data_IF_064182968503
#
_entry.id   IF_064182968503
#
_cell.length_a   1.000
_cell.length_b   1.000
_cell.length_c   1.000
_cell.angle_alpha   90.00
_cell.angle_beta   90.00
_cell.angle_gamma   90.00
#
_symmetry.space_group_name_H-M   'P 1'
#
loop_
_entity.id
_entity.type
_entity.pdbx_description
1 polymer ?
#
# COMPACT_ATOMS: atom_id res chain seq x y z
N UNK A 1 -10.12 -24.65 23.73
CA UNK A 1 -9.05 -22.97 23.85
C UNK A 1 -8.34 -24.51 22.91
N UNK A 2 -8.26 -24.24 21.33
CA UNK A 2 -6.57 -24.96 21.21
C UNK A 2 -5.96 -23.97 20.80
N UNK A 3 -4.68 -23.86 20.91
CA UNK A 3 -3.54 -23.12 20.50
C UNK A 3 -3.41 -23.88 19.21
N UNK A 4 -3.56 -22.73 18.33
CA UNK A 4 -2.90 -23.13 16.82
C UNK A 4 -1.59 -22.60 16.94
N UNK A 5 -0.86 -23.82 16.16
CA UNK A 5 0.31 -24.06 15.98
C UNK A 5 0.85 -22.48 15.30
N UNK A 6 1.69 -21.83 15.91
CA UNK A 6 2.68 -20.53 15.84
C UNK A 6 3.74 -20.92 14.66
N UNK A 7 3.31 -20.23 13.44
CA UNK A 7 4.58 -20.67 12.20
C UNK A 7 6.05 -20.50 13.16
N UNK A 8 6.91 -21.87 12.96
CA UNK A 8 8.56 -21.71 13.40
C UNK A 8 9.22 -20.63 12.44
N UNK A 9 9.74 -19.80 13.08
CA UNK A 9 10.15 -17.78 12.92
C UNK A 9 11.63 -18.40 12.32
N UNK A 10 12.10 -19.62 12.61
CA UNK A 10 13.76 -20.08 12.41
C UNK A 10 13.62 -21.18 11.07
N UNK A 11 12.55 -21.53 10.63
CA UNK A 11 12.23 -21.92 9.11
C UNK A 11 13.39 -21.53 7.94
N UNK A 12 14.13 -21.43 7.26
CA UNK A 12 14.57 -21.21 6.36
C UNK A 12 13.58 -20.34 5.45
N UNK A 13 12.85 -20.86 4.63
CA UNK A 13 12.12 -19.72 4.78
C UNK A 13 11.25 -18.35 4.54
N UNK A 14 11.32 -18.78 5.99
CA UNK A 14 10.78 -17.42 6.92
C UNK A 14 11.91 -16.57 7.25
N UNK A 15 12.90 -17.19 7.87
CA UNK A 15 14.05 -16.23 7.64
C UNK A 15 14.83 -15.40 6.34
N UNK A 16 14.66 -16.13 5.60
CA UNK A 16 14.80 -15.75 3.91
C UNK A 16 13.72 -13.90 3.38
N UNK A 17 12.67 -14.61 3.71
CA UNK A 17 11.70 -13.67 3.20
C UNK A 17 11.52 -12.87 4.46
N UNK A 18 11.84 -12.59 5.76
CA UNK A 18 11.54 -11.93 6.32
C UNK A 18 12.14 -10.29 6.33
N UNK A 19 13.32 -9.71 5.65
CA UNK A 19 13.84 -8.67 4.93
C UNK A 19 12.86 -7.95 4.43
N UNK A 20 12.13 -8.89 2.94
CA UNK A 20 11.21 -8.26 2.38
C UNK A 20 10.23 -8.23 3.41
N UNK A 21 8.76 -9.02 4.49
CA UNK A 21 8.01 -8.40 4.80
C UNK A 21 7.89 -7.24 5.07
N UNK A 22 9.04 -7.23 6.08
CA UNK A 22 9.82 -6.03 6.66
C UNK A 22 9.53 -4.47 5.49
N UNK A 23 10.12 -4.48 4.90
CA UNK A 23 10.32 -3.71 3.75
C UNK A 23 8.96 -3.29 3.17
N UNK A 24 8.01 -4.32 2.83
CA UNK A 24 6.49 -4.17 2.16
C UNK A 24 5.80 -3.90 3.03
N UNK A 25 6.28 -4.00 4.64
CA UNK A 25 5.02 -4.17 5.81
C UNK A 25 3.88 -5.03 5.31
N UNK A 26 4.17 -5.86 5.41
CA UNK A 26 3.68 -7.15 5.14
C UNK A 26 3.35 -8.33 6.31
N UNK A 27 2.55 -8.89 7.22
CA UNK A 27 2.60 -9.68 7.94
C UNK A 27 2.50 -10.60 7.76
N UNK A 28 3.00 -11.71 8.57
CA UNK A 28 3.01 -13.10 8.45
C UNK A 28 2.03 -13.71 9.25
N UNK A 29 1.16 -14.50 8.63
CA UNK A 29 -0.18 -15.11 9.43
C UNK A 29 -0.08 -16.69 9.58
N UNK A 30 -0.58 -17.17 10.72
CA UNK A 30 -0.42 -18.55 10.45
C UNK A 30 -0.79 -19.39 9.60
N UNK A 31 -0.80 -20.10 9.00
CA UNK A 31 -1.75 -21.17 8.20
C UNK A 31 -3.47 -21.82 8.44
N UNK A 32 -3.59 -21.80 9.52
CA UNK A 32 -4.45 -22.08 10.18
C UNK A 32 -5.93 -20.64 10.06
N UNK A 33 -4.99 -19.59 10.26
CA UNK A 33 -5.44 -17.92 10.49
C UNK A 33 -5.70 -17.50 8.87
N UNK A 34 -5.44 -17.89 7.38
CA UNK A 34 -5.45 -17.34 6.36
C UNK A 34 -6.74 -17.11 5.92
N UNK A 35 -7.02 -16.07 5.57
CA UNK A 35 -8.14 -15.84 4.80
C UNK A 35 -7.88 -15.68 3.46
N UNK A 36 -8.83 -15.70 2.69
CA UNK A 36 -8.59 -15.53 0.76
C UNK A 36 -8.02 -14.93 0.38
N UNK A 37 -7.40 -13.59 1.25
CA UNK A 37 -6.60 -12.49 0.16
C UNK A 37 -5.15 -12.52 0.30
N UNK A 38 -4.63 -13.40 1.54
CA UNK A 38 -3.47 -13.65 2.21
C UNK A 38 -3.12 -14.23 0.55
N UNK A 39 -1.41 -14.22 1.06
CA UNK A 39 -0.96 -14.90 -0.07
C UNK A 39 -0.01 -16.32 0.39
N UNK A 40 -0.19 -17.46 0.38
CA UNK A 40 0.07 -18.47 0.84
C UNK A 40 1.35 -18.92 0.90
N UNK A 41 2.63 -19.37 2.00
CA UNK A 41 3.93 -19.82 1.95
C UNK A 41 4.01 -21.18 1.52
N UNK A 42 3.99 -21.78 0.62
CA UNK A 42 3.92 -22.94 0.47
C UNK A 42 5.78 -23.53 0.28
N UNK A 43 5.91 -24.68 1.22
CA UNK A 43 7.53 -25.44 0.90
C UNK A 43 6.73 -26.97 1.24
N UNK A 44 7.60 -27.60 0.31
CA UNK A 44 7.70 -28.85 0.52
C UNK A 44 6.02 -29.45 -0.19
N UNK A 45 5.30 -28.54 -0.25
CA UNK A 45 3.93 -28.80 -0.94
C UNK A 45 2.76 -28.68 0.43
N UNK A 46 3.35 -28.29 1.41
CA UNK A 46 2.90 -27.65 2.62
C UNK A 46 2.39 -26.29 2.86
N UNK A 47 1.68 -25.69 3.30
CA UNK A 47 1.34 -24.47 3.43
C UNK A 47 1.84 -24.16 4.92
N UNK A 48 2.78 -23.24 4.91
CA UNK A 48 3.61 -23.00 6.44
C UNK A 48 3.04 -21.79 7.28
N UNK A 49 2.75 -20.62 5.95
CA UNK A 49 1.70 -19.83 6.31
C UNK A 49 1.90 -19.00 5.81
N UNK A 50 0.37 -17.66 6.00
CA UNK A 50 0.41 -16.81 5.24
C UNK A 50 0.79 -15.27 4.83
N UNK A 51 1.48 -14.69 4.17
CA UNK A 51 1.38 -13.15 3.89
C UNK A 51 0.06 -12.33 3.84
N UNK A 52 0.01 -11.89 4.77
CA UNK A 52 -0.86 -10.72 4.31
C UNK A 52 -0.05 -8.89 4.22
N UNK A 53 -0.39 -8.60 2.51
CA UNK A 53 0.21 -7.22 2.45
C UNK A 53 -0.79 -6.21 3.31
N UNK A 54 0.25 -5.78 4.20
CA UNK A 54 -0.29 -4.10 4.52
C UNK A 54 -1.05 -3.51 4.62
N UNK A 55 -2.11 -3.19 4.97
CA UNK A 55 -3.07 -1.78 4.08
C UNK A 55 -2.28 -0.55 4.22
N UNK A 56 -0.84 -0.77 4.67
CA UNK A 56 0.27 0.63 4.31
C UNK A 56 0.56 0.68 2.92
N UNK A 57 -0.62 -0.33 1.74
CA UNK A 57 -0.49 0.25 0.57
C UNK A 57 0.61 1.04 -0.03
N UNK A 58 0.86 0.98 -1.32
CA UNK A 58 1.83 1.43 -2.58
C UNK A 58 1.48 2.90 -2.57
N UNK A 59 0.68 2.93 -2.57
CA UNK A 59 -0.49 4.19 -2.56
C UNK A 59 -0.19 5.32 -1.00
N UNK A 60 -0.02 5.20 -0.31
CA UNK A 60 0.31 5.82 0.91
C UNK A 60 1.46 6.18 0.76
N UNK A 61 2.59 5.14 0.70
CA UNK A 61 4.19 5.46 0.21
C UNK A 61 4.23 6.35 -0.96
N UNK A 62 3.45 6.02 -2.11
CA UNK A 62 3.29 7.05 -3.05
C UNK A 62 2.94 8.57 -2.49
N UNK A 63 1.81 8.69 -1.98
CA UNK A 63 1.56 9.88 -1.05
C UNK A 63 3.07 10.93 -0.22
N UNK A 64 2.97 9.71 0.39
CA UNK A 64 4.86 10.27 1.42
C UNK A 64 5.42 10.58 0.46
N UNK A 65 6.44 9.80 -0.40
CA UNK A 65 6.88 10.59 -0.83
C UNK A 65 6.84 11.73 -1.76
N UNK A 66 5.52 11.88 -2.57
CA UNK A 66 4.66 13.21 -3.15
C UNK A 66 4.76 14.18 -2.08
N UNK A 67 4.50 13.95 -1.05
CA UNK A 67 4.51 14.95 0.09
C UNK A 67 5.59 15.36 0.68
N UNK A 68 6.96 14.82 0.77
CA UNK A 68 8.27 15.16 0.68
C UNK A 68 8.58 16.45 0.15
N UNK A 69 7.93 16.58 -1.18
CA UNK A 69 8.64 17.46 -2.07
C UNK A 69 7.82 19.11 -2.08
N UNK A 70 6.81 18.93 -0.93
CA UNK A 70 6.37 20.12 -0.71
C UNK A 70 6.73 20.68 0.40
N UNK A 71 6.87 21.90 0.95
CA UNK A 71 7.07 22.45 1.99
C UNK A 71 5.91 22.74 3.05
N UNK A 72 4.68 21.75 3.11
CA UNK A 72 3.67 22.09 3.59
C UNK A 72 2.76 20.84 3.27
N UNK A 73 1.80 20.19 4.69
CA UNK A 73 0.78 19.18 4.23
C UNK A 73 -0.16 18.91 2.97
N UNK A 74 -0.47 18.03 2.09
CA UNK A 74 -0.98 17.73 0.99
C UNK A 74 -1.98 18.68 1.06
N UNK A 75 -3.11 18.64 2.03
CA UNK A 75 -4.57 18.80 2.28
C UNK A 75 -4.30 20.54 2.47
N UNK A 76 -3.25 21.01 2.08
CA UNK A 76 -3.04 23.05 2.63
C UNK A 76 -2.55 23.27 1.80
N UNK A 77 -1.86 22.38 0.55
CA UNK A 77 -1.47 23.03 -1.06
C UNK A 77 -2.36 24.07 -1.36
N UNK A 78 -1.77 24.65 -2.22
CA UNK A 78 -2.38 25.83 -2.77
C UNK A 78 -2.90 25.27 -4.20
N UNK A 79 -4.18 25.50 -4.78
CA UNK A 79 -4.82 24.52 -6.22
C UNK A 79 -3.73 24.39 -7.11
N UNK A 80 -2.35 24.70 -7.70
CA UNK A 80 -1.40 24.77 -8.84
C UNK A 80 -0.88 23.46 -7.88
N UNK A 81 -0.63 23.05 -7.15
CA UNK A 81 0.42 22.62 -6.19
C UNK A 81 -0.43 21.08 -6.35
N UNK A 82 -1.60 21.62 -5.78
CA UNK A 82 -2.51 20.33 -5.43
C UNK A 82 -2.35 19.39 -6.55
N UNK A 83 -2.53 20.27 -7.85
CA UNK A 83 -2.58 19.88 -9.44
C UNK A 83 -1.73 18.92 -9.79
N UNK A 84 -0.13 19.36 -9.41
CA UNK A 84 1.46 19.30 -9.68
C UNK A 84 0.96 17.97 -8.71
N UNK A 85 0.79 17.71 -7.65
CA UNK A 85 1.01 16.76 -6.53
C UNK A 85 0.17 15.22 -7.25
N UNK A 86 -0.89 15.42 -7.75
CA UNK A 86 -2.13 14.96 -8.53
C UNK A 86 -1.25 14.30 -10.01
N UNK A 87 -0.53 14.87 -10.15
CA UNK A 87 0.57 14.47 -11.65
C UNK A 87 1.58 13.43 -11.52
N UNK A 88 2.35 14.12 -10.24
CA UNK A 88 3.38 13.29 -9.79
C UNK A 88 2.97 11.96 -9.13
N UNK A 89 1.67 11.94 -8.45
CA UNK A 89 0.84 10.49 -8.34
C UNK A 89 0.61 9.62 -9.41
N UNK A 90 0.18 10.23 -10.50
CA UNK A 90 -0.17 9.83 -11.87
C UNK A 90 1.20 9.26 -12.89
N UNK A 91 2.24 9.67 -12.49
CA UNK A 91 3.06 9.56 -13.13
C UNK A 91 4.11 8.60 -12.40
N UNK A 92 3.55 8.25 -10.88
CA UNK A 92 4.26 7.63 -10.23
C UNK A 92 3.33 6.06 -10.24
N UNK A 93 2.35 5.70 -10.90
CA UNK A 93 1.27 4.76 -10.93
C UNK A 93 0.36 4.82 -9.61
N UNK A 94 -0.08 5.73 -9.18
CA UNK A 94 -0.84 5.90 -7.88
C UNK A 94 -2.07 5.52 -8.12
N UNK A 95 -2.93 5.58 -9.48
CA UNK A 95 -4.01 5.29 -9.25
C UNK A 95 -4.58 4.04 -10.64
N UNK A 96 -3.21 3.02 -10.36
CA UNK A 96 -3.52 1.68 -10.57
C UNK A 96 -4.36 0.92 -9.60
N UNK A 97 -3.44 1.89 -8.59
CA UNK A 97 -4.17 1.24 -6.89
C UNK A 97 -5.76 1.18 -6.97
N UNK A 98 -6.26 0.11 -5.96
CA UNK A 98 -7.56 0.13 -5.78
C UNK A 98 -8.28 1.16 -4.95
N UNK A 99 -9.02 2.02 -4.83
CA UNK A 99 -9.75 2.81 -4.29
C UNK A 99 -8.40 4.13 -3.99
N UNK A 100 -7.45 4.39 -4.84
CA UNK A 100 -6.57 5.08 -5.49
C UNK A 100 -7.42 6.60 -5.23
N UNK A 101 -7.99 7.20 -5.77
CA UNK A 101 -8.92 8.40 -6.38
C UNK A 101 -9.53 8.85 -5.08
N UNK A 102 -10.10 7.88 -3.93
CA UNK A 102 -11.10 7.87 -2.50
C UNK A 102 -9.57 8.89 -1.89
N UNK A 103 -8.30 7.54 -1.37
CA UNK A 103 -7.41 7.53 -0.45
C UNK A 103 -6.43 9.46 -1.05
N UNK A 104 -6.24 9.39 -2.46
CA UNK A 104 -5.55 10.58 -2.71
C UNK A 104 -6.45 11.79 -2.64
N UNK A 105 -7.83 12.14 -2.83
CA UNK A 105 -8.47 13.03 -2.70
C UNK A 105 -9.07 13.48 -1.28
N UNK A 106 -8.95 12.41 -0.32
CA UNK A 106 -8.97 12.61 1.34
C UNK A 106 -7.21 13.07 1.75
N UNK A 107 -6.21 12.64 1.14
CA UNK A 107 -4.86 13.26 1.37
C UNK A 107 -4.83 14.70 1.04
N UNK A 108 -5.35 15.33 0.02
CA UNK A 108 -5.54 16.36 -0.71
C UNK A 108 -6.36 17.59 -0.01
N UNK A 109 -7.45 16.72 0.81
CA UNK A 109 -8.82 17.78 1.33
C UNK A 109 -9.68 18.00 -0.27
N UNK A 110 -9.42 17.02 -1.21
CA UNK A 110 -10.57 18.04 -1.97
C UNK A 110 -11.59 16.37 -2.48
N UNK A 111 -12.52 16.85 -2.97
CA UNK A 111 -13.47 15.48 -3.72
C UNK A 111 -12.53 14.51 -5.05
N UNK A 112 -13.25 13.48 -4.80
CA UNK A 112 -13.14 12.57 -5.82
C UNK A 112 -13.05 12.84 -7.64
N UNK A 113 -14.06 14.23 -7.47
CA UNK A 113 -14.31 14.83 -8.47
C UNK A 113 -13.56 15.72 -9.21
N UNK A 114 -12.77 16.30 -8.02
CA UNK A 114 -12.20 17.25 -8.40
C UNK A 114 -10.48 16.57 -8.56
N UNK A 115 -10.27 15.05 -7.69
CA UNK A 115 -9.29 14.32 -9.13
C UNK A 115 -9.08 14.44 -10.05
N UNK A 116 -10.39 13.59 -10.63
CA UNK A 116 -10.73 13.26 -11.69
C UNK A 116 -10.44 14.83 -13.04
N UNK A 117 -10.84 15.88 -12.29
CA UNK A 117 -11.03 17.25 -12.79
C UNK A 117 -9.15 17.37 -13.18
N UNK A 118 -8.31 17.07 -12.56
CA UNK A 118 -7.09 17.33 -12.43
C UNK A 118 -6.13 16.52 -13.01
N UNK A 119 -6.54 15.22 -13.22
CA UNK A 119 -6.16 14.16 -14.20
C UNK A 119 -6.48 14.46 -15.59
N UNK A 120 -7.68 15.02 -16.09
CA UNK A 120 -7.98 15.03 -17.10
C UNK A 120 -7.41 16.66 -18.15
N UNK A 121 -6.91 17.37 -16.61
CA UNK A 121 -5.93 18.20 -17.28
C UNK A 121 -4.79 18.18 -17.74
N UNK A 122 -4.24 17.28 -17.25
CA UNK A 122 -2.77 16.44 -17.37
C UNK A 122 -2.29 16.08 -19.13
N UNK A 123 -3.54 15.13 -19.23
CA UNK A 123 -3.58 15.10 -20.92
C UNK A 123 -3.89 16.02 -21.58
N UNK A 124 -3.49 16.82 -22.09
CA UNK A 124 -4.64 18.26 -22.67
C UNK A 124 -3.40 19.08 -22.63
#
# INVERSE_FOLDING_TARGET
>A
MTESPRPDRTHPVLVTIAPLLERVGATLIPAADCAADDVPLVWEGATLACVRLGVADGIERLLREVAAEFDRPLAELPRADKQRAVRLLEERGAFSYRRSAETVAEALGVTRFTIYNYLNRTRS
#
